data_IF_828444501275
#
_entry.id   IF_828444501275
#
_cell.length_a   1.000
_cell.length_b   1.000
_cell.length_c   1.000
_cell.angle_alpha   90.00
_cell.angle_beta   90.00
_cell.angle_gamma   90.00
#
_symmetry.space_group_name_H-M   'P 1'
#
loop_
_entity.id
_entity.type
_entity.pdbx_description
1 polymer ?
#
# COMPACT_ATOMS: atom_id res chain seq x y z
N UNK A 1 -0.69 2.24 -24.38
CA UNK A 1 -0.09 2.29 -22.89
C UNK A 1 -0.75 2.39 -21.83
N UNK A 2 -1.11 0.78 -21.25
CA UNK A 2 -2.02 0.50 -19.85
C UNK A 2 -1.02 1.81 -18.97
N UNK A 3 -2.41 2.50 -18.84
CA UNK A 3 -2.13 2.87 -17.64
C UNK A 3 -2.54 2.01 -16.01
N UNK A 4 -1.18 1.79 -15.60
CA UNK A 4 -0.59 0.39 -14.82
C UNK A 4 -1.61 1.29 -13.87
N UNK A 5 -3.32 0.62 -13.29
CA UNK A 5 -4.12 1.44 -12.53
C UNK A 5 -2.99 1.62 -11.16
N UNK A 6 -3.69 2.98 -10.05
CA UNK A 6 -2.76 2.62 -8.72
C UNK A 6 -3.26 1.74 -7.95
N UNK A 7 -4.77 1.02 -8.25
CA UNK A 7 -4.41 -0.97 -8.11
C UNK A 7 -3.54 -1.49 -8.29
N UNK A 8 -3.13 -1.61 -9.42
CA UNK A 8 -1.72 -2.97 -10.06
C UNK A 8 -0.81 -1.78 -9.37
N UNK A 9 -0.63 -0.83 -8.83
CA UNK A 9 0.74 -0.92 -8.22
C UNK A 9 0.32 -0.91 -6.76
N UNK A 10 -0.43 -0.65 -6.28
CA UNK A 10 -0.62 -1.25 -4.80
C UNK A 10 -0.64 -2.46 -4.77
N UNK A 11 -0.82 -3.36 -5.15
CA UNK A 11 -0.68 -4.52 -5.24
C UNK A 11 0.72 -5.18 -5.37
N UNK A 12 1.48 -4.62 -6.41
CA UNK A 12 2.69 -4.91 -6.26
C UNK A 12 3.95 -4.35 -4.92
N UNK A 13 3.16 -3.54 -4.35
CA UNK A 13 3.91 -2.69 -3.04
C UNK A 13 3.31 -3.96 -2.11
N UNK A 14 2.26 -3.81 -2.31
CA UNK A 14 1.61 -4.85 -1.56
C UNK A 14 2.30 -6.63 -0.81
N UNK A 15 2.51 -6.68 -2.33
CA UNK A 15 3.15 -8.21 -2.89
C UNK A 15 4.52 -8.22 -1.85
N UNK A 16 5.73 -7.10 -2.48
CA UNK A 16 6.47 -7.27 -1.94
C UNK A 16 6.45 -6.55 0.14
N UNK A 17 5.50 -5.89 0.74
CA UNK A 17 5.66 -5.90 1.82
C UNK A 17 5.54 -7.25 2.54
N UNK A 18 4.17 -7.64 2.10
CA UNK A 18 3.91 -9.33 2.59
C UNK A 18 5.42 -10.14 2.55
N UNK A 19 5.54 -10.34 1.41
CA UNK A 19 7.31 -10.79 1.22
C UNK A 19 8.47 -10.72 2.48
N UNK A 20 8.65 -9.22 2.68
CA UNK A 20 9.48 -8.52 4.01
C UNK A 20 8.65 -9.36 5.18
N UNK A 21 7.40 -9.15 5.00
CA UNK A 21 6.72 -8.95 6.40
C UNK A 21 6.57 -10.70 6.85
N UNK A 22 7.05 -11.67 5.86
CA UNK A 22 7.34 -13.04 6.52
C UNK A 22 8.70 -13.51 6.55
N UNK A 23 9.54 -12.69 5.40
CA UNK A 23 11.00 -13.04 6.24
C UNK A 23 11.05 -12.71 7.69
N UNK A 24 10.34 -11.79 7.66
CA UNK A 24 10.79 -10.99 9.60
C UNK A 24 10.11 -11.83 10.21
N UNK A 25 8.88 -12.13 10.06
CA UNK A 25 8.45 -13.36 10.84
C UNK A 25 8.74 -14.32 10.91
N UNK A 26 9.76 -15.29 9.82
CA UNK A 26 10.65 -16.28 9.27
C UNK A 26 11.68 -16.08 10.70
N UNK A 27 12.08 -15.24 10.72
CA UNK A 27 14.03 -14.60 11.93
C UNK A 27 12.70 -14.19 13.28
N UNK A 28 11.62 -14.00 13.37
CA UNK A 28 11.10 -13.98 14.72
C UNK A 28 11.04 -12.09 15.32
N UNK A 29 11.36 -11.27 13.67
CA UNK A 29 11.57 -9.66 13.85
C UNK A 29 10.20 -9.55 14.15
N UNK A 30 9.80 -8.70 15.38
CA UNK A 30 8.45 -7.50 15.07
C UNK A 30 8.51 -6.81 13.63
N UNK A 31 7.31 -6.99 13.04
CA UNK A 31 7.02 -6.19 11.81
C UNK A 31 7.34 -4.46 12.02
N UNK A 32 7.22 -4.40 13.16
CA UNK A 32 7.58 -2.50 13.71
C UNK A 32 8.70 -2.50 14.15
N UNK A 33 9.62 -3.39 13.97
CA UNK A 33 11.25 -3.07 14.54
C UNK A 33 12.38 -3.07 12.74
N UNK A 34 10.87 -4.23 12.19
CA UNK A 34 11.97 -3.84 10.51
C UNK A 34 11.84 -3.16 9.99
N UNK A 35 13.12 -2.23 9.66
CA UNK A 35 13.20 -0.59 8.63
C UNK A 35 12.21 -0.61 7.30
N UNK A 36 12.72 -2.12 6.69
CA UNK A 36 12.21 -2.38 5.38
C UNK A 36 10.56 -2.47 5.33
N UNK A 37 10.14 -3.11 6.42
CA UNK A 37 8.35 -3.43 6.74
C UNK A 37 7.72 -2.14 6.80
N UNK A 38 8.81 -1.21 7.51
CA UNK A 38 7.72 0.22 7.93
C UNK A 38 8.27 0.58 6.66
N UNK A 39 9.22 1.13 6.00
CA UNK A 39 9.13 1.75 5.28
C UNK A 39 8.15 1.71 4.07
N UNK A 40 8.13 0.25 3.73
CA UNK A 40 7.10 -0.22 2.43
C UNK A 40 5.65 0.06 2.55
N UNK A 41 5.37 -0.19 4.48
CA UNK A 41 4.52 0.07 4.96
C UNK A 41 3.94 1.07 4.15
N UNK A 42 4.46 2.24 4.77
CA UNK A 42 4.89 3.71 4.65
C UNK A 42 4.05 4.13 2.96
N UNK A 43 4.60 3.50 2.02
CA UNK A 43 4.23 3.34 0.56
C UNK A 43 3.10 2.67 0.56
N UNK A 44 2.43 1.89 0.69
CA UNK A 44 1.54 1.34 1.05
C UNK A 44 -0.07 2.11 0.87
N UNK A 45 0.54 2.58 2.50
CA UNK A 45 -0.63 3.48 3.07
C UNK A 45 -0.46 5.53 2.27
N UNK A 46 0.14 5.38 1.95
CA UNK A 46 0.50 6.65 1.14
C UNK A 46 -0.50 6.15 -0.34
N UNK A 47 -0.23 5.54 -0.90
CA UNK A 47 -0.94 5.11 -2.44
C UNK A 47 -2.39 4.48 -1.91
N UNK A 48 -2.69 4.02 -0.55
CA UNK A 48 -3.87 4.07 -0.50
C UNK A 48 -4.92 4.58 0.06
N UNK A 49 -4.48 5.82 0.91
CA UNK A 49 -4.52 7.15 1.05
C UNK A 49 -5.45 7.97 -0.65
N UNK A 50 -4.26 8.04 -1.48
CA UNK A 50 -4.41 8.54 -2.80
C UNK A 50 -5.38 8.24 -3.34
N UNK A 51 -6.03 6.29 -3.11
CA UNK A 51 -6.94 6.17 -4.04
C UNK A 51 -8.05 6.63 -2.97
N UNK A 52 -8.37 6.47 -1.86
CA UNK A 52 -9.40 7.02 -1.04
C UNK A 52 -9.47 7.91 -1.22
N UNK A 53 -8.71 9.36 -1.51
CA UNK A 53 -8.96 10.71 -1.73
C UNK A 53 -9.68 11.07 -3.07
N UNK A 54 -9.12 9.79 -4.53
CA UNK A 54 -9.31 9.53 -5.89
C UNK A 54 -10.96 9.21 -5.21
N UNK A 55 -11.31 8.18 -5.05
CA UNK A 55 -12.69 7.70 -4.58
C UNK A 55 -13.86 8.58 -3.87
N UNK A 56 -13.32 9.45 -2.82
CA UNK A 56 -13.88 9.92 -2.12
C UNK A 56 -14.53 11.36 -2.77
N UNK A 57 -13.64 11.64 -3.52
CA UNK A 57 -13.82 13.30 -4.44
C UNK A 57 -14.74 12.82 -5.60
N UNK A 58 -15.06 11.80 -6.24
CA UNK A 58 -15.90 11.00 -6.85
C UNK A 58 -17.16 10.71 -6.02
N UNK A 59 -17.33 10.40 -4.76
CA UNK A 59 -18.66 10.59 -3.93
C UNK A 59 -19.60 11.99 -4.08
N UNK A 60 -18.53 12.79 -3.63
CA UNK A 60 -18.88 14.58 -3.45
C UNK A 60 -19.50 14.75 -4.71
N UNK A 61 -18.95 14.51 -6.14
CA UNK A 61 -19.15 15.00 -7.02
C UNK A 61 -20.85 14.40 -7.95
N UNK A 62 -21.43 13.19 -7.09
CA UNK A 62 -22.59 13.17 -7.40
C UNK A 62 -24.24 13.21 -6.63
N UNK A 63 -23.68 14.15 -5.54
CA UNK A 63 -24.78 14.46 -4.83
C UNK A 63 -25.40 16.51 -5.29
N UNK A 64 -24.66 16.58 -6.78
CA UNK A 64 -24.73 17.89 -6.92
C UNK A 64 -25.72 18.09 -8.14
#
# INVERSE_FOLDING_TARGET
MKKVSLNEKLEKEKEKLNRLADEALKNGIPLTQDEAVMAQSRKVDALVVKIQKEKGRHREKKQE
#
